data_IF_258689166894
#
_entry.id   IF_258689166894
#
_cell.length_a   1.000
_cell.length_b   1.000
_cell.length_c   1.000
_cell.angle_alpha   90.00
_cell.angle_beta   90.00
_cell.angle_gamma   90.00
#
_symmetry.space_group_name_H-M   'P 1'
#
loop_
_entity.id
_entity.type
_entity.pdbx_description
1 polymer ?
#
# COMPACT_ATOMS: atom_id res chain seq x y z
N UNK A 1 -22.42 4.45 6.53
CA UNK A 1 -21.48 5.30 6.18
C UNK A 1 -22.03 6.45 5.97
N UNK A 2 -21.67 7.44 6.17
CA UNK A 2 -22.26 8.97 5.66
C UNK A 2 -21.87 9.40 4.15
N UNK A 3 -21.91 10.74 3.80
CA UNK A 3 -21.92 10.89 2.94
C UNK A 3 -20.34 11.20 2.42
N UNK A 4 -19.81 11.93 3.47
CA UNK A 4 -18.24 12.27 3.47
C UNK A 4 -17.19 10.87 3.43
N UNK A 5 -17.58 9.77 3.97
CA UNK A 5 -16.96 8.51 4.04
C UNK A 5 -17.23 7.90 2.68
N UNK A 6 -18.71 8.02 1.62
CA UNK A 6 -18.67 7.27 0.49
C UNK A 6 -18.04 8.56 -0.27
N UNK A 7 -17.73 10.08 -0.32
CA UNK A 7 -16.95 10.74 -1.26
C UNK A 7 -15.32 10.20 -1.17
N UNK A 8 -14.94 10.01 0.27
CA UNK A 8 -13.68 9.63 0.56
C UNK A 8 -13.38 7.57 0.15
N UNK A 9 -14.32 7.17 -0.25
CA UNK A 9 -13.92 5.52 -0.10
C UNK A 9 -14.09 5.75 -2.19
N UNK A 10 -14.70 6.32 -2.55
CA UNK A 10 -14.75 6.61 -4.15
C UNK A 10 -13.26 7.46 -4.00
N UNK A 11 -12.78 8.49 -3.92
CA UNK A 11 -11.35 8.96 -4.07
C UNK A 11 -10.38 7.80 -3.98
N UNK A 12 -10.11 6.95 -2.99
CA UNK A 12 -9.43 6.39 -2.72
C UNK A 12 -9.38 5.47 -3.98
N UNK A 13 -10.57 4.64 -3.69
CA UNK A 13 -10.79 3.16 -5.34
C UNK A 13 -10.40 4.00 -7.03
N UNK A 14 -10.97 5.78 -7.13
CA UNK A 14 -10.11 6.28 -8.14
C UNK A 14 -9.03 6.43 -8.59
N UNK A 15 -8.00 6.93 -7.15
CA UNK A 15 -6.67 6.61 -7.32
C UNK A 15 -5.67 5.46 -7.29
N UNK A 16 -6.30 4.40 -6.78
CA UNK A 16 -6.16 3.35 -7.00
C UNK A 16 -5.78 2.94 -7.92
N UNK A 17 -7.37 3.10 -8.74
CA UNK A 17 -7.61 2.64 -10.27
C UNK A 17 -6.93 3.49 -10.90
N UNK A 18 -6.62 4.65 -11.07
CA UNK A 18 -5.90 5.07 -11.80
C UNK A 18 -4.19 4.85 -12.20
N UNK A 19 -3.60 4.31 -10.93
CA UNK A 19 -2.37 3.87 -11.22
C UNK A 19 -1.98 2.37 -11.23
N UNK A 20 -2.96 1.70 -10.84
CA UNK A 20 -3.25 0.71 -11.38
C UNK A 20 -2.93 0.06 -13.29
N UNK A 21 -3.90 0.95 -13.64
CA UNK A 21 -4.67 1.29 -14.98
C UNK A 21 -3.23 1.95 -16.45
N UNK A 22 -2.50 2.75 -15.64
CA UNK A 22 -1.49 3.65 -16.16
C UNK A 22 -2.31 5.08 -17.10
N UNK A 23 -3.11 5.70 -15.78
CA UNK A 23 -3.67 6.64 -16.34
C UNK A 23 -5.63 6.64 -16.68
N UNK A 24 -5.82 5.60 -16.74
CA UNK A 24 -7.19 5.25 -17.45
C UNK A 24 -7.89 5.68 -16.12
N UNK A 25 -9.41 5.58 -15.91
CA UNK A 25 -10.52 6.58 -15.60
C UNK A 25 -12.11 5.70 -15.58
N UNK A 26 -12.40 5.42 -15.34
CA UNK A 26 -14.30 5.09 -15.40
C UNK A 26 -14.58 3.96 -14.99
N UNK A 27 -16.48 3.89 -14.96
CA UNK A 27 -16.29 2.19 -14.86
C UNK A 27 -16.39 1.48 -15.42
N UNK A 28 -15.73 1.45 -16.88
CA UNK A 28 -15.18 0.21 -17.55
C UNK A 28 -14.03 0.05 -17.60
N UNK A 29 -12.83 1.00 -17.04
CA UNK A 29 -11.52 0.91 -16.78
C UNK A 29 -11.46 0.12 -15.26
N UNK A 30 -12.69 0.36 -14.39
CA UNK A 30 -13.27 0.22 -13.06
C UNK A 30 -13.13 -1.68 -13.20
N UNK A 31 -13.85 -1.91 -14.31
CA UNK A 31 -14.55 -3.80 -13.85
C UNK A 31 -13.42 -4.31 -14.91
N UNK A 32 -13.08 -3.82 -15.70
CA UNK A 32 -11.26 -4.56 -16.05
C UNK A 32 -10.86 -4.84 -15.46
N UNK A 33 -10.08 -3.75 -14.56
CA UNK A 33 -9.12 -4.15 -13.50
C UNK A 33 -9.46 -4.57 -12.48
N UNK A 34 -10.49 -4.34 -12.09
CA UNK A 34 -11.65 -5.65 -11.42
C UNK A 34 -11.19 -6.98 -11.66
N UNK A 35 -11.39 -7.20 -13.01
CA UNK A 35 -11.22 -8.60 -13.24
C UNK A 35 -9.79 -9.00 -13.39
N UNK A 36 -8.85 -8.28 -14.27
CA UNK A 36 -7.69 -8.28 -14.56
C UNK A 36 -6.30 -8.39 -13.31
N UNK A 37 -6.62 -7.23 -12.83
CA UNK A 37 -5.62 -6.97 -12.29
C UNK A 37 -6.05 -7.38 -10.61
N UNK A 38 -5.13 -8.23 -9.99
CA UNK A 38 -5.18 -8.82 -8.97
C UNK A 38 -5.08 -7.59 -7.67
N UNK A 39 -3.83 -6.98 -7.60
CA UNK A 39 -3.40 -5.89 -6.87
C UNK A 39 -4.84 -4.83 -6.63
N UNK A 40 -5.25 -4.22 -7.96
CA UNK A 40 -6.31 -3.20 -7.72
C UNK A 40 -7.77 -4.26 -6.83
N UNK A 41 -7.77 -5.38 -7.32
CA UNK A 41 -8.82 -6.48 -6.89
C UNK A 41 -8.72 -6.40 -5.02
N UNK A 42 -7.60 -6.75 -4.61
CA UNK A 42 -7.04 -6.72 -3.36
C UNK A 42 -7.60 -5.23 -2.56
N UNK A 43 -7.11 -4.26 -2.99
CA UNK A 43 -6.79 -2.88 -2.88
C UNK A 43 -8.97 -2.54 -2.48
N UNK A 44 -9.35 -2.94 -3.36
CA UNK A 44 -11.09 -2.77 -3.68
C UNK A 44 -11.56 -3.32 -2.59
N UNK A 45 -11.32 -4.32 -2.39
CA UNK A 45 -11.69 -4.74 -1.19
C UNK A 45 -11.57 -4.72 0.44
N UNK A 46 -9.96 -4.07 0.57
CA UNK A 46 -9.21 -3.92 1.40
C UNK A 46 -9.97 -2.27 2.00
N UNK A 47 -10.12 -1.75 1.00
CA UNK A 47 -10.84 -0.17 1.08
C UNK A 47 -12.31 -0.17 1.68
N UNK A 48 -12.82 -1.08 1.23
CA UNK A 48 -13.99 -0.90 1.59
C UNK A 48 -14.51 -1.82 2.90
N UNK A 49 -13.79 -2.49 2.98
CA UNK A 49 -13.63 -2.84 4.72
C UNK A 49 -13.52 -2.21 5.85
N UNK A 50 -12.32 -1.67 5.37
CA UNK A 50 -11.55 -0.04 5.68
C UNK A 50 -12.74 0.78 6.57
N UNK A 51 -13.24 1.17 5.57
CA UNK A 51 -14.28 2.11 5.57
C UNK A 51 -15.96 2.36 6.16
N UNK A 52 -16.04 0.93 5.92
CA UNK A 52 -17.45 0.59 6.97
C UNK A 52 -17.12 -0.28 8.13
N UNK A 53 -15.98 -0.22 8.55
CA UNK A 53 -15.59 -0.76 9.54
C UNK A 53 -16.09 -0.06 11.07
N UNK A 54 -16.49 1.15 10.73
CA UNK A 54 -17.29 2.10 11.83
C UNK A 54 -18.77 2.65 11.24
N UNK A 55 -19.22 1.96 10.61
CA UNK A 55 -20.49 2.05 10.22
C UNK A 55 -21.74 0.97 10.52
N UNK A 56 -22.45 1.38 11.39
CA UNK A 56 -23.56 -0.02 11.49
C UNK A 56 -24.67 -0.06 10.55
N UNK A 57 -25.74 -0.94 11.45
CA UNK A 57 -27.06 -0.75 10.01
C UNK A 57 -26.97 -1.34 9.21
N UNK A 58 -27.38 -0.55 8.17
CA UNK A 58 -27.66 -1.15 6.51
C UNK A 58 -26.17 -1.42 6.17
N UNK A 59 -24.49 -1.26 6.73
CA UNK A 59 -23.46 -0.96 6.12
C UNK A 59 -23.06 -2.42 7.12
N UNK A 60 -23.49 -3.09 7.99
CA UNK A 60 -22.83 -4.32 8.45
C UNK A 60 -23.05 -5.06 7.65
N UNK A 61 -23.65 -5.57 6.97
CA UNK A 61 -23.64 -6.52 5.47
C UNK A 61 -23.13 -6.35 4.46
N UNK A 62 -22.28 -5.47 3.96
CA UNK A 62 -21.26 -4.82 3.06
C UNK A 62 -20.26 -5.06 3.60
N UNK A 63 -19.87 -4.68 5.15
CA UNK A 63 -18.73 -4.56 5.75
C UNK A 63 -18.68 -6.44 6.07
N UNK A 64 -18.88 -7.17 6.25
CA UNK A 64 -18.98 -8.34 6.83
C UNK A 64 -18.71 -9.32 5.26
N UNK A 65 -19.43 -8.72 4.06
CA UNK A 65 -19.03 -9.28 3.08
C UNK A 65 -17.62 -8.81 2.07
N UNK A 66 -17.22 -7.97 2.79
CA UNK A 66 -16.08 -6.87 1.93
C UNK A 66 -14.60 -8.14 3.28
N UNK A 67 -14.68 -7.91 4.50
CA UNK A 67 -14.03 -8.58 5.15
C UNK A 67 -13.76 -9.98 5.23
N UNK A 68 -14.94 -10.66 4.74
CA UNK A 68 -14.76 -12.06 3.78
C UNK A 68 -13.79 -12.40 2.71
N UNK A 69 -14.11 -11.50 1.54
CA UNK A 69 -13.89 -11.53 0.40
C UNK A 69 -12.05 -11.17 0.38
N UNK A 70 -11.96 -9.81 1.04
CA UNK A 70 -10.56 -9.57 1.92
C UNK A 70 -10.04 -10.52 2.15
N UNK A 71 -10.47 -11.41 3.17
CA UNK A 71 -9.44 -12.87 3.61
C UNK A 71 -9.49 -13.87 2.76
N UNK A 72 -10.63 -13.60 1.87
CA UNK A 72 -10.15 -14.74 0.59
C UNK A 72 -9.27 -14.74 -0.11
N UNK A 73 -8.87 -13.43 -0.71
CA UNK A 73 -7.98 -12.40 -1.28
C UNK A 73 -6.41 -12.42 -0.49
N UNK A 74 -6.45 -12.25 0.37
CA UNK A 74 -5.24 -12.48 1.23
C UNK A 74 -4.84 -14.06 1.22
N UNK A 75 -5.19 -15.23 1.30
CA UNK A 75 -4.82 -16.42 1.19
C UNK A 75 -4.43 -16.71 -0.28
N UNK A 76 -5.47 -16.40 -1.29
CA UNK A 76 -5.61 -16.72 -3.02
C UNK A 76 -4.29 -16.00 -3.12
N UNK A 77 -4.06 -14.74 -2.97
CA UNK A 77 -2.85 -13.42 -3.85
C UNK A 77 -1.40 -13.81 -2.91
N UNK A 78 -1.54 -14.12 -1.24
CA UNK A 78 -0.44 -14.57 -0.66
C UNK A 78 -0.25 -12.66 0.01
N UNK A 79 -0.95 -12.39 -0.25
CA UNK A 79 -1.05 -11.03 0.62
C UNK A 79 -1.39 -10.90 1.79
N UNK A 80 -0.80 -10.59 3.10
CA UNK A 80 -1.33 -10.06 4.32
C UNK A 80 -1.17 -8.80 4.84
N UNK A 81 -1.83 -8.06 4.04
CA UNK A 81 -2.03 -6.82 4.92
C UNK A 81 -3.56 -6.72 5.82
N UNK A 82 -3.63 -6.56 7.02
CA UNK A 82 -5.02 -5.61 7.17
C UNK A 82 -5.83 -4.78 6.85
N UNK A 83 -6.63 -4.99 7.11
CA UNK A 83 -7.61 -3.77 6.81
C UNK A 83 -7.37 -2.25 7.20
N UNK A 84 -7.44 -2.90 8.92
CA UNK A 84 -7.07 -1.75 9.58
C UNK A 84 -5.76 -0.69 9.43
N UNK A 85 -4.41 -1.69 8.57
CA UNK A 85 -3.39 -0.81 8.41
C UNK A 85 -3.71 0.47 7.54
N UNK A 86 -3.00 1.39 8.45
CA UNK A 86 -3.37 2.91 7.22
C UNK A 86 -2.24 3.16 6.04
N UNK A 87 -3.35 3.17 5.03
CA UNK A 87 -2.93 3.27 3.54
C UNK A 87 -3.28 4.81 2.94
N UNK A 88 -2.24 5.40 2.63
CA UNK A 88 -2.54 6.53 1.83
C UNK A 88 -3.65 6.42 0.22
N UNK A 89 -4.25 7.38 -0.84
CA UNK A 89 -4.18 6.75 -2.00
C UNK A 89 -3.50 6.54 -2.49
N UNK A 90 -3.98 5.48 -4.26
CA UNK A 90 -2.95 5.63 -5.08
C UNK A 90 -1.71 4.32 -4.66
N UNK A 91 -2.13 3.62 -3.65
CA UNK A 91 -1.35 2.36 -3.14
C UNK A 91 -1.39 1.48 -4.20
N UNK A 92 -0.37 0.93 -4.82
CA UNK A 92 0.18 0.31 -6.31
C UNK A 92 0.37 -0.89 -5.80
N UNK A 93 0.05 -2.00 -5.92
CA UNK A 93 0.69 -3.42 -6.18
C UNK A 93 0.94 -4.23 -7.16
N UNK A 94 2.22 -3.86 -7.72
CA UNK A 94 2.20 -4.16 -9.43
C UNK A 94 2.29 -6.03 -9.34
N UNK A 95 2.91 -6.41 -8.45
CA UNK A 95 3.25 -8.24 -8.37
C UNK A 95 2.61 -8.76 -7.00
N UNK A 96 1.85 -9.77 -6.72
CA UNK A 96 1.32 -10.20 -5.71
C UNK A 96 2.13 -11.04 -5.29
N UNK A 97 2.11 -11.71 -4.06
CA UNK A 97 2.73 -12.70 -3.85
C UNK A 97 3.46 -12.80 -2.37
N UNK A 98 3.95 -12.93 -1.31
CA UNK A 98 4.41 -12.94 0.10
C UNK A 98 4.42 -11.59 0.07
N UNK A 99 3.67 -10.98 -0.24
CA UNK A 99 3.84 -9.33 0.74
C UNK A 99 2.87 -9.24 2.30
N UNK A 100 3.81 -9.33 3.88
CA UNK A 100 3.39 -9.27 4.52
C UNK A 100 3.35 -7.81 4.87
N UNK A 101 2.33 -7.19 5.61
CA UNK A 101 1.90 -5.77 6.41
C UNK A 101 2.09 -6.23 7.37
N UNK A 102 2.76 -5.47 8.69
CA UNK A 102 1.78 -5.41 9.67
C UNK A 102 0.88 -4.06 10.23
N UNK A 103 -0.11 -4.24 11.35
CA UNK A 103 -1.04 -3.57 10.99
C UNK A 103 -0.81 -2.20 11.37
N UNK A 104 -0.01 -1.93 12.18
CA UNK A 104 0.20 -0.41 13.02
C UNK A 104 1.04 0.34 11.67
N UNK A 105 1.54 0.40 10.64
CA UNK A 105 2.45 0.39 9.62
C UNK A 105 1.87 1.76 9.07
N UNK A 106 2.00 2.80 8.85
CA UNK A 106 1.55 3.76 8.43
C UNK A 106 1.88 4.02 7.21
N UNK A 107 1.28 3.83 5.69
CA UNK A 107 1.87 3.89 4.58
C UNK A 107 0.71 5.45 3.77
N UNK A 108 2.42 6.09 2.98
CA UNK A 108 1.71 7.63 2.87
C UNK A 108 1.12 7.21 1.31
N UNK A 109 0.25 8.34 0.33
CA UNK A 109 0.18 8.41 -0.56
C UNK A 109 1.09 7.68 -1.81
N UNK A 110 0.55 7.24 -2.86
CA UNK A 110 1.39 7.10 -4.38
C UNK A 110 2.34 5.99 -3.58
N UNK A 111 2.62 5.18 -2.92
CA UNK A 111 3.81 4.29 -2.52
C UNK A 111 3.52 3.02 -3.56
N UNK A 112 4.91 2.39 -4.34
CA UNK A 112 4.51 1.31 -4.48
C UNK A 112 5.30 0.33 -3.88
N UNK A 113 4.71 -1.46 -4.26
CA UNK A 113 4.91 -2.26 -3.49
C UNK A 113 5.17 -3.42 -4.61
N UNK A 114 5.93 -4.24 -4.71
CA UNK A 114 6.33 -5.53 -5.25
C UNK A 114 6.02 -6.60 -4.44
N UNK A 115 6.58 -7.85 -4.94
CA UNK A 115 5.84 -9.23 -4.21
C UNK A 115 7.10 -9.73 -3.53
N UNK A 116 6.82 -10.19 -2.55
CA UNK A 116 8.21 -10.79 -1.26
C UNK A 116 8.06 -10.12 -0.27
N UNK A 117 7.68 -8.27 -0.44
CA UNK A 117 7.88 -7.33 0.63
C UNK A 117 7.60 -7.08 2.19
N UNK A 118 8.35 -7.32 3.09
CA UNK A 118 8.03 -7.15 4.36
C UNK A 118 7.72 -5.96 4.72
N UNK A 119 7.00 -5.45 5.80
CA UNK A 119 7.21 -4.21 6.59
C UNK A 119 6.67 -4.64 7.80
N UNK A 120 7.33 -4.88 8.75
CA UNK A 120 7.36 -5.74 10.30
C UNK A 120 7.42 -4.61 11.05
N UNK A 121 7.37 -5.49 12.33
CA UNK A 121 7.58 -4.58 13.98
C UNK A 121 8.76 -5.35 14.26
N UNK A 122 9.72 -4.54 14.58
CA UNK A 122 10.97 -5.26 15.67
C UNK A 122 10.01 -5.08 16.79
N UNK A 123 10.39 -6.20 17.64
CA UNK A 123 9.80 -6.58 19.47
C UNK A 123 10.96 -5.78 20.39
N UNK A 124 12.36 -5.73 19.74
CA UNK A 124 13.21 -5.67 20.59
C UNK A 124 14.56 -4.64 19.73
N UNK A 125 15.03 -4.07 21.34
CA UNK A 125 16.16 -3.06 21.00
C UNK A 125 15.94 -1.81 21.19
N UNK A 126 16.60 -0.95 20.59
CA UNK A 126 16.43 0.56 20.69
C UNK A 126 15.37 0.89 19.12
N UNK A 127 15.30 0.26 18.33
CA UNK A 127 13.93 0.57 17.33
C UNK A 127 12.57 -0.29 17.36
N UNK A 128 12.60 -0.70 18.64
CA UNK A 128 11.28 -1.28 18.95
C UNK A 128 9.90 -0.45 18.27
N UNK A 129 9.29 -1.07 17.29
CA UNK A 129 7.96 -0.70 16.88
C UNK A 129 7.82 -0.64 15.12
N UNK A 130 6.94 -0.11 14.69
CA UNK A 130 6.55 -0.36 12.97
C UNK A 130 7.11 0.27 12.63
N UNK A 131 7.10 0.46 10.73
CA UNK A 131 7.86 1.33 10.05
C UNK A 131 6.77 2.22 9.80
N UNK A 132 7.71 3.66 9.69
CA UNK A 132 6.31 4.92 9.01
C UNK A 132 7.02 4.95 7.32
N UNK A 133 5.91 4.93 6.00
CA UNK A 133 6.79 4.85 4.82
C UNK A 133 6.15 6.44 4.47
N UNK A 134 7.12 7.00 3.96
CA UNK A 134 6.40 8.40 3.02
C UNK A 134 5.84 8.28 1.77
N UNK A 135 5.27 9.46 1.60
CA UNK A 135 4.44 9.83 -0.05
C UNK A 135 5.55 9.00 -1.29
N UNK A 136 5.32 8.75 -2.13
CA UNK A 136 5.74 8.25 -3.34
C UNK A 136 7.06 7.70 -3.09
N UNK A 137 6.97 6.33 -2.18
CA UNK A 137 7.92 5.50 -1.83
C UNK A 137 8.19 4.16 -2.92
N UNK A 138 9.11 3.80 -3.68
CA UNK A 138 9.04 3.08 -4.33
C UNK A 138 9.32 1.73 -3.37
N UNK A 139 9.03 0.36 -3.48
CA UNK A 139 10.18 -0.53 -2.15
C UNK A 139 9.89 -1.75 -3.33
N UNK A 140 11.36 -2.84 -3.90
CA UNK A 140 11.39 -3.30 -4.36
C UNK A 140 10.97 -4.41 -3.95
N UNK A 141 10.91 -6.12 -5.22
CA UNK A 141 11.00 -7.12 -4.61
C UNK A 141 11.91 -7.45 -3.62
N UNK A 142 11.11 -8.42 -2.56
CA UNK A 142 11.62 -9.06 -1.81
C UNK A 142 12.30 -8.01 -0.37
N UNK A 143 12.12 -6.62 -0.52
CA UNK A 143 12.48 -5.84 0.19
C UNK A 143 11.99 -5.69 1.76
N UNK A 144 13.02 -6.26 2.57
CA UNK A 144 12.52 -5.79 4.11
C UNK A 144 12.42 -4.56 4.97
N UNK A 145 11.70 -3.76 5.75
CA UNK A 145 11.56 -2.97 6.58
C UNK A 145 11.28 -3.23 7.88
N UNK A 146 11.86 -3.11 8.87
CA UNK A 146 11.25 -3.62 9.79
C UNK A 146 12.52 -2.29 11.30
N UNK A 147 11.43 -2.24 12.34
CA UNK A 147 11.33 -1.59 13.17
C UNK A 147 10.97 -0.03 13.33
N UNK A 148 10.94 0.28 13.93
CA UNK A 148 10.79 1.85 14.32
C UNK A 148 11.21 2.74 13.69
N UNK A 149 11.09 2.81 11.64
CA UNK A 149 11.95 3.62 11.18
C UNK A 149 11.36 4.02 10.03
N UNK A 150 11.60 5.47 9.58
CA UNK A 150 11.06 6.20 8.81
C UNK A 150 11.46 6.43 6.89
N UNK A 151 10.87 5.78 6.56
CA UNK A 151 11.26 6.22 5.23
C UNK A 151 11.07 7.88 4.57
N UNK A 152 12.08 8.01 4.13
CA UNK A 152 11.45 9.35 3.57
C UNK A 152 10.56 9.54 2.17
N UNK A 153 10.24 10.45 1.79
CA UNK A 153 9.04 11.06 1.00
C UNK A 153 10.13 10.93 -0.58
N UNK A 154 9.62 10.27 -1.10
CA UNK A 154 10.35 9.55 -2.69
C UNK A 154 11.26 8.66 -2.77
N UNK A 155 11.77 8.27 -1.67
CA UNK A 155 12.47 7.63 -1.41
C UNK A 155 12.45 6.03 -2.67
N UNK A 156 13.65 5.04 -2.75
CA UNK A 156 13.35 4.03 -3.49
C UNK A 156 14.49 3.11 -3.09
N UNK A 157 13.64 1.82 -2.11
CA UNK A 157 13.98 0.49 -1.95
C UNK A 157 14.14 -0.63 -2.84
N UNK A 158 15.38 -0.62 -2.85
CA UNK A 158 16.16 -1.73 -4.13
C UNK A 158 15.70 -3.63 -3.57
N UNK A 159 15.85 -3.87 -4.76
CA UNK A 159 15.28 -5.38 -4.53
C UNK A 159 16.46 -6.10 -3.01
N UNK A 160 15.07 -7.08 -2.16
CA UNK A 160 16.19 -7.44 -1.47
C UNK A 160 16.66 -6.70 -0.38
N UNK A 161 16.72 -5.25 -0.38
CA UNK A 161 16.84 -5.07 0.48
C UNK A 161 16.56 -4.61 1.81
N UNK A 162 17.60 -4.59 2.96
CA UNK A 162 17.27 -4.89 4.84
C UNK A 162 17.34 -3.74 5.34
N UNK A 163 16.22 -2.79 5.47
CA UNK A 163 15.59 -1.57 5.69
C UNK A 163 16.09 -1.51 7.70
N UNK A 164 16.98 -1.39 7.97
CA UNK A 164 17.03 -0.87 9.74
C UNK A 164 16.98 0.13 10.30
N UNK A 165 16.94 1.17 9.52
CA UNK A 165 17.50 2.99 9.85
C UNK A 165 16.73 3.95 8.83
N UNK A 166 16.51 4.53 9.68
CA UNK A 166 15.66 5.94 8.89
C UNK A 166 16.70 6.19 7.40
N UNK A 167 15.57 6.33 6.54
CA UNK A 167 15.85 6.89 5.34
C UNK A 167 15.16 8.89 4.54
N UNK A 168 16.35 8.91 4.33
CA UNK A 168 15.91 10.69 4.07
C UNK A 168 14.91 10.59 2.79
N UNK A 169 14.43 11.64 2.24
CA UNK A 169 13.72 11.81 1.18
C UNK A 169 14.64 12.11 0.09
N UNK A 170 14.27 11.51 -0.74
CA UNK A 170 14.73 11.08 -1.98
C UNK A 170 15.81 9.54 -2.10
N UNK A 171 16.01 8.98 -0.66
CA UNK A 171 17.09 7.92 -0.72
C UNK A 171 16.79 6.95 -1.90
N UNK A 172 18.10 6.84 -2.39
CA UNK A 172 17.58 5.13 -2.54
C UNK A 172 19.13 4.38 -1.85
N UNK A 173 18.07 3.56 -1.76
CA UNK A 173 18.62 2.31 -0.86
C UNK A 173 18.92 0.86 -1.11
N UNK A 174 20.16 0.38 -0.87
CA UNK A 174 20.12 -0.79 -1.58
C UNK A 174 21.10 -1.86 -0.03
N UNK A 175 21.01 -3.28 -0.37
CA UNK A 175 21.73 -4.12 0.34
C UNK A 175 21.22 -4.80 1.37
N UNK A 176 22.08 -4.69 2.69
CA UNK A 176 21.83 -6.05 3.52
C UNK A 176 23.07 -5.61 4.62
N UNK A 177 22.90 -4.86 5.74
CA UNK A 177 21.62 -3.71 5.66
C UNK A 177 21.54 -2.38 4.75
N UNK A 178 20.49 -2.09 4.38
CA UNK A 178 20.83 -1.34 3.72
C UNK A 178 21.42 0.29 3.70
N UNK A 179 21.88 0.91 3.04
CA UNK A 179 22.76 1.66 2.73
C UNK A 179 22.43 2.67 1.44
N UNK A 180 22.42 4.06 2.03
CA UNK A 180 22.11 5.05 0.98
C UNK A 180 23.13 4.88 -0.20
N UNK A 181 22.63 4.48 -1.58
CA UNK A 181 23.59 4.74 -2.57
C UNK A 181 23.43 5.59 -3.76
N UNK A 182 22.10 6.31 -3.67
CA UNK A 182 22.32 7.37 -4.53
C UNK A 182 21.17 8.68 -3.51
N UNK A 183 20.52 9.66 -3.98
CA UNK A 183 19.20 10.82 -4.07
C UNK A 183 18.72 10.95 -4.96
N UNK A 184 18.23 10.41 -6.26
CA UNK A 184 18.02 10.44 -7.26
C UNK A 184 16.24 10.04 -6.91
N UNK A 185 15.87 9.07 -6.09
CA UNK A 185 14.56 8.79 -5.43
C UNK A 185 14.02 7.69 -6.06
N UNK A 186 12.80 7.70 -6.26
CA UNK A 186 11.95 6.72 -6.40
C UNK A 186 11.37 7.19 -8.02
N UNK A 187 11.85 8.32 -8.95
CA UNK A 187 11.59 8.94 -10.08
C UNK A 187 11.59 7.87 -11.09
N UNK A 188 10.83 7.45 -11.91
CA UNK A 188 10.62 6.59 -12.99
C UNK A 188 10.17 5.42 -12.78
N UNK A 189 9.92 5.06 -11.03
CA UNK A 189 9.21 3.80 -10.71
C UNK A 189 8.06 4.43 -10.47
N UNK A 190 7.72 5.18 -9.90
CA UNK A 190 6.31 5.86 -9.25
C UNK A 190 5.58 7.13 -10.13
N UNK A 191 4.92 6.37 -10.76
CA UNK A 191 4.06 6.92 -11.79
C UNK A 191 2.62 7.15 -11.84
N UNK A 192 2.10 8.09 -12.67
CA UNK A 192 0.61 8.23 -12.54
C UNK A 192 0.01 8.96 -11.08
N UNK A 193 0.40 9.28 -10.69
CA UNK A 193 0.41 10.45 -9.20
C UNK A 193 -0.50 11.54 -9.28
N UNK A 194 -1.02 11.84 -10.83
CA UNK A 194 -1.56 13.09 -11.29
C UNK A 194 -3.32 12.82 -11.14
N UNK A 195 -3.80 11.57 -10.38
CA UNK A 195 -5.19 11.35 -10.52
C UNK A 195 -6.06 13.14 -10.08
N UNK A 196 -7.29 12.91 -10.67
CA UNK A 196 -7.96 14.07 -9.55
C UNK A 196 -8.30 14.30 -8.32
N UNK A 197 -7.87 14.99 -7.87
CA UNK A 197 -8.56 15.19 -6.61
C UNK A 197 -10.22 15.49 -6.64
N UNK A 198 -11.41 15.12 -6.28
CA UNK A 198 -12.31 15.48 -6.74
C UNK A 198 -12.80 16.72 -5.70
#
# INVERSE_FOLDING_TARGET
>A
MNAAQRRALQLLWRADLYRHLGGQSGLSAGWRAYRLVPGFRFMFWLRLAAMTRASGGLWTIPHLAARLMHKRLRFKYGISIPYQTSIGPGFYIGHFGGIVINEAVVIGRNVNISQGVTIGQSNRGERCGVPVIGEGVYIGPGAVIVGAVSVGKGSAIGANAVVTRDLCENAVAAGIPARVISTKGSAGYVQYCDYPEA
#
